data_IF_430682086236
#
_entry.id   IF_430682086236
#
_cell.length_a   1.000
_cell.length_b   1.000
_cell.length_c   1.000
_cell.angle_alpha   90.00
_cell.angle_beta   90.00
_cell.angle_gamma   90.00
#
_symmetry.space_group_name_H-M   'P 1'
#
loop_
_entity.id
_entity.type
_entity.pdbx_description
1 polymer ?
#
# COMPACT_ATOMS: atom_id res chain seq x y z
N UNK A 1 3.10 -4.27 16.30
CA UNK A 1 2.29 -5.30 15.33
C UNK A 1 0.53 -4.77 15.03
N UNK A 2 -0.19 -4.71 14.00
CA UNK A 2 -1.33 -4.27 14.55
C UNK A 2 -2.21 -5.19 13.55
N UNK A 3 -2.88 -5.74 14.99
CA UNK A 3 -4.25 -6.73 14.33
C UNK A 3 -5.55 -6.29 14.41
N UNK A 4 -6.13 -6.72 13.66
CA UNK A 4 -7.62 -6.23 13.74
C UNK A 4 -8.37 -7.69 13.17
N UNK A 5 -8.35 -8.66 14.09
CA UNK A 5 -9.48 -9.92 13.89
C UNK A 5 -11.14 -9.33 13.46
N UNK A 6 -11.76 -9.90 12.47
CA UNK A 6 -13.08 -9.94 12.06
C UNK A 6 -13.53 -8.10 11.96
N UNK A 7 -13.30 -7.94 10.64
CA UNK A 7 -14.00 -7.16 9.94
C UNK A 7 -13.92 -7.74 8.44
N UNK A 8 -15.29 -7.75 8.19
CA UNK A 8 -15.32 -8.47 6.64
C UNK A 8 -14.28 -7.35 5.53
N UNK A 9 -13.11 -7.08 5.59
CA UNK A 9 -12.53 -6.44 5.05
C UNK A 9 -12.48 -6.63 3.72
N UNK A 10 -13.70 -6.27 2.96
CA UNK A 10 -13.56 -6.04 1.73
C UNK A 10 -12.36 -4.52 1.05
N UNK A 11 -12.03 -3.87 1.99
CA UNK A 11 -11.11 -2.59 2.23
C UNK A 11 -10.27 -2.46 2.66
N UNK A 12 -8.78 -1.68 2.62
CA UNK A 12 -7.71 -1.50 3.57
C UNK A 12 -7.49 0.10 3.33
N UNK A 13 -7.21 0.68 4.26
CA UNK A 13 -7.00 2.25 4.72
C UNK A 13 -6.15 2.84 5.58
N UNK A 14 -4.31 2.57 4.90
CA UNK A 14 -3.68 2.87 5.78
C UNK A 14 -3.32 4.70 5.66
N UNK A 15 -3.09 5.31 6.28
CA UNK A 15 -2.34 6.65 6.48
C UNK A 15 -2.18 7.32 7.38
N UNK A 16 -0.61 8.59 7.04
CA UNK A 16 -0.32 9.03 8.23
C UNK A 16 0.55 7.63 9.28
N UNK A 17 1.44 7.11 8.61
CA UNK A 17 2.16 6.41 9.26
C UNK A 17 3.53 6.46 8.72
N UNK A 18 4.48 6.61 9.65
CA UNK A 18 5.78 5.87 9.11
C UNK A 18 6.21 4.64 9.23
N UNK A 19 6.85 4.61 7.64
CA UNK A 19 7.09 2.93 7.58
C UNK A 19 7.92 2.82 7.41
N UNK A 20 9.27 2.02 7.72
CA UNK A 20 10.64 1.89 7.34
C UNK A 20 11.12 0.61 7.93
N UNK A 21 12.24 0.15 7.00
CA UNK A 21 12.91 -0.96 7.47
C UNK A 21 12.29 -2.45 6.95
N UNK A 22 11.79 -2.31 6.14
CA UNK A 22 10.86 -3.67 5.75
C UNK A 22 10.61 -4.59 4.67
N UNK A 23 10.23 -5.61 4.84
CA UNK A 23 10.05 -6.19 3.42
C UNK A 23 8.87 -5.90 2.39
N UNK A 24 7.94 -5.48 3.55
CA UNK A 24 6.63 -5.19 3.10
C UNK A 24 6.13 -3.75 3.65
N UNK A 25 6.54 -2.16 3.26
CA UNK A 25 5.87 -1.43 4.26
C UNK A 25 3.97 -1.75 4.22
N UNK A 26 3.50 -1.30 3.26
CA UNK A 26 2.42 -2.16 2.88
C UNK A 26 1.59 -2.88 2.26
N UNK A 27 1.19 -4.52 1.70
CA UNK A 27 0.84 -5.04 1.53
C UNK A 27 -0.61 -5.06 1.38
N UNK A 28 -1.56 -4.82 0.43
CA UNK A 28 -2.94 -5.45 0.09
C UNK A 28 -2.80 -6.23 -0.83
N UNK A 29 -3.74 -7.63 -0.20
CA UNK A 29 -3.70 -9.18 -1.39
C UNK A 29 -5.40 -8.95 -1.34
N UNK A 30 -5.77 -9.55 -2.57
CA UNK A 30 -6.91 -10.01 -2.71
C UNK A 30 -8.14 -9.13 -2.07
N UNK A 31 -7.50 -7.94 -2.20
CA UNK A 31 -8.93 -6.65 -1.87
C UNK A 31 -9.54 -5.60 -2.76
N UNK A 32 -10.65 -5.44 -2.97
CA UNK A 32 -11.39 -3.91 -3.87
C UNK A 32 -11.06 -2.93 -3.78
N UNK A 33 -11.39 -1.95 -3.83
CA UNK A 33 -11.54 -0.18 -3.35
C UNK A 33 -10.68 0.13 -1.73
N UNK A 34 -9.38 -0.28 -2.04
CA UNK A 34 -8.31 -0.15 -1.01
C UNK A 34 -7.77 1.66 -1.26
N UNK A 35 -7.75 2.03 -0.35
CA UNK A 35 -7.14 3.48 -0.84
C UNK A 35 -6.14 4.13 0.36
N UNK A 36 -4.99 3.68 -0.27
CA UNK A 36 -3.69 3.89 0.64
C UNK A 36 -3.16 5.46 0.15
N UNK A 37 -2.95 6.13 1.68
CA UNK A 37 -2.80 7.97 1.48
C UNK A 37 -2.09 8.39 2.34
N UNK A 38 -1.60 9.06 2.06
CA UNK A 38 -0.52 10.43 3.24
C UNK A 38 0.32 9.83 3.81
N UNK A 39 1.27 8.46 3.60
CA UNK A 39 1.96 7.96 4.34
C UNK A 39 3.25 7.57 4.05
N UNK A 40 4.63 8.30 5.09
CA UNK A 40 5.73 8.36 4.55
C UNK A 40 6.41 7.31 4.74
N UNK A 41 6.86 6.68 3.31
CA UNK A 41 7.61 5.18 3.59
C UNK A 41 8.81 5.56 2.87
N UNK A 42 9.86 4.90 3.45
CA UNK A 42 11.26 4.79 3.39
C UNK A 42 12.25 3.67 3.59
N UNK A 43 12.93 2.67 2.91
CA UNK A 43 14.13 2.07 2.97
C UNK A 43 13.21 0.70 3.35
N UNK A 44 12.48 0.37 2.16
CA UNK A 44 11.75 -0.64 2.30
C UNK A 44 12.20 -2.22 0.81
N UNK A 45 11.89 -2.94 1.00
CA UNK A 45 12.14 -3.79 -0.07
C UNK A 45 10.98 -3.62 -1.05
N UNK A 46 9.77 -3.52 -0.67
CA UNK A 46 8.38 -3.27 -0.96
C UNK A 46 7.70 -2.20 0.06
N UNK A 47 7.64 -0.81 -0.96
CA UNK A 47 6.74 0.55 -0.31
C UNK A 47 5.68 -0.21 -0.18
N UNK A 48 4.86 -0.44 -1.44
CA UNK A 48 3.37 -0.50 -1.42
C UNK A 48 2.95 -1.78 -2.46
N UNK A 49 2.79 -2.51 -2.25
CA UNK A 49 2.55 -4.23 -2.90
C UNK A 49 1.25 -4.01 -3.05
N UNK A 50 0.71 -4.20 -3.96
CA UNK A 50 -1.01 -4.55 -4.74
C UNK A 50 -0.89 -6.11 -5.26
N UNK A 51 -1.23 -6.92 -4.56
CA UNK A 51 -1.34 -8.36 -5.02
C UNK A 51 -2.78 -8.80 -5.24
N UNK A 52 -3.47 -9.43 -6.38
CA UNK A 52 -4.43 -9.49 -6.44
C UNK A 52 -5.90 -8.73 -6.29
N UNK A 53 -5.50 -7.68 -6.21
CA UNK A 53 -6.42 -6.54 -5.46
C UNK A 53 -6.93 -5.53 -6.69
N UNK A 54 -8.39 -5.01 -6.68
CA UNK A 54 -8.85 -4.24 -7.49
C UNK A 54 -9.56 -2.92 -7.19
N UNK A 55 -9.25 -1.71 -7.72
CA UNK A 55 -9.98 -0.62 -7.52
C UNK A 55 -9.43 0.26 -6.38
N UNK A 56 -7.59 -0.08 -6.60
CA UNK A 56 -7.21 0.36 -5.35
C UNK A 56 -6.71 2.01 -6.03
N UNK A 57 -6.82 2.64 -4.82
CA UNK A 57 -6.21 4.23 -4.89
C UNK A 57 -5.45 4.59 -4.32
N UNK A 58 -4.19 4.85 -4.48
CA UNK A 58 -2.84 5.32 -3.81
C UNK A 58 -2.70 6.39 -3.95
N UNK A 59 -2.75 6.94 -3.12
CA UNK A 59 -2.50 8.60 -3.28
C UNK A 59 -1.69 9.32 -2.34
N UNK A 60 -0.89 10.63 -2.90
CA UNK A 60 -0.46 11.55 -1.81
C UNK A 60 0.76 11.13 -0.68
N UNK A 61 1.58 9.83 -1.05
CA UNK A 61 2.44 8.71 -0.64
C UNK A 61 4.11 9.44 -0.54
N UNK A 62 4.48 9.16 -0.07
CA UNK A 62 5.76 9.85 0.13
C UNK A 62 7.09 8.77 0.21
N UNK A 63 7.46 8.58 -0.76
CA UNK A 63 8.19 7.02 -0.78
C UNK A 63 9.43 7.23 -1.34
N UNK A 64 10.60 6.87 -0.31
CA UNK A 64 11.94 7.63 -0.72
C UNK A 64 12.81 6.17 -0.52
N UNK A 65 14.16 6.15 -0.80
CA UNK A 65 15.11 4.91 -0.76
C UNK A 65 14.33 3.39 -0.92
N UNK A 66 13.50 3.01 -1.47
CA UNK A 66 12.74 1.38 -1.48
C UNK A 66 13.34 0.94 -2.71
N UNK A 67 13.64 -0.31 -2.35
CA UNK A 67 13.97 -0.71 -4.04
C UNK A 67 12.55 -0.87 -5.08
N UNK A 68 11.71 -1.40 -4.34
CA UNK A 68 10.12 -1.09 -5.07
C UNK A 68 9.56 -0.27 -4.40
N UNK A 69 9.15 0.99 -5.41
CA UNK A 69 7.97 2.17 -5.03
C UNK A 69 6.54 1.90 -4.82
N UNK A 70 6.19 1.28 -5.92
CA UNK A 70 4.93 0.95 -5.88
C UNK A 70 5.02 -0.32 -6.63
N UNK A 71 4.59 -1.54 -6.16
CA UNK A 71 4.49 -2.80 -7.05
C UNK A 71 2.72 -3.30 -7.40
N UNK A 72 2.41 -3.44 -8.71
CA UNK A 72 1.35 -4.43 -8.58
C UNK A 72 1.33 -5.25 -9.01
N UNK A 73 0.67 -6.88 -8.40
CA UNK A 73 0.83 -8.28 -9.17
C UNK A 73 -0.24 -8.59 -9.67
N UNK A 74 -0.37 -9.07 -10.17
CA UNK A 74 -2.15 -9.61 -10.87
C UNK A 74 -3.52 -8.69 -10.25
N UNK A 75 -3.24 -7.45 -10.51
CA UNK A 75 -3.79 -6.42 -10.01
C UNK A 75 -4.42 -5.38 -11.29
N UNK A 76 -5.43 -5.30 -10.99
CA UNK A 76 -6.52 -4.02 -12.29
C UNK A 76 -7.29 -3.15 -11.72
N UNK A 77 -7.29 -1.98 -11.96
CA UNK A 77 -8.41 -0.85 -12.32
C UNK A 77 -7.74 0.13 -10.94
N UNK A 78 -5.70 0.20 -10.60
CA UNK A 78 -5.30 0.86 -9.60
C UNK A 78 -5.00 1.81 -10.52
N UNK A 79 -5.73 3.37 -9.28
CA UNK A 79 -5.20 4.51 -9.65
C UNK A 79 -3.96 5.16 -8.73
N UNK A 80 -2.89 5.48 -9.62
CA UNK A 80 -1.78 5.48 -8.43
C UNK A 80 -1.15 7.49 -9.21
N UNK A 81 -1.66 8.09 -7.70
CA UNK A 81 -0.83 9.42 -7.84
C UNK A 81 -0.20 10.25 -6.44
N UNK A 82 1.30 9.31 -7.15
CA UNK A 82 2.25 9.91 -6.09
C UNK A 82 3.37 10.47 -6.38
N UNK A 83 3.94 11.60 -5.47
CA UNK A 83 5.04 12.24 -5.79
C UNK A 83 6.04 11.36 -5.44
N UNK A 84 6.77 10.95 -6.62
CA UNK A 84 8.10 10.26 -6.60
C UNK A 84 8.71 11.02 -5.60
#
# INVERSE_FOLDING_TARGET
MWHPSRILRRHFYPRNNDLSNNVFAIRVTSLTNSKIQSNNIYWNIYAIHLMSSSHSLVQDNSIVNSWDGIRLSSSSKALIKTIL
#
